data_IF_896357886782
#
_entry.id   IF_896357886782
#
_cell.length_a   1.000
_cell.length_b   1.000
_cell.length_c   1.000
_cell.angle_alpha   90.00
_cell.angle_beta   90.00
_cell.angle_gamma   90.00
#
_symmetry.space_group_name_H-M   'P 1'
#
loop_
_entity.id
_entity.type
_entity.pdbx_description
1 polymer ?
#
# COMPACT_ATOMS: atom_id res chain seq x y z
N UNK A 1 -19.05 -14.67 -12.34
CA UNK A 1 -18.38 -15.86 -13.52
C UNK A 1 -17.21 -15.31 -13.23
N UNK A 2 -15.96 -16.02 -13.42
CA UNK A 2 -14.32 -15.52 -13.27
C UNK A 2 -14.47 -15.78 -15.02
N UNK A 3 -14.21 -14.95 -15.79
CA UNK A 3 -14.10 -15.16 -17.23
C UNK A 3 -12.73 -16.18 -16.91
N UNK A 4 -12.52 -17.20 -18.25
CA UNK A 4 -11.20 -17.84 -18.46
C UNK A 4 -10.10 -16.83 -18.74
N UNK A 5 -9.02 -16.60 -17.89
CA UNK A 5 -7.82 -15.63 -18.21
C UNK A 5 -7.47 -16.36 -20.12
N UNK A 6 -7.48 -16.12 -20.77
CA UNK A 6 -6.85 -16.06 -22.13
C UNK A 6 -5.16 -17.08 -22.28
N UNK A 7 -5.15 -17.75 -23.10
CA UNK A 7 -3.95 -17.96 -23.01
C UNK A 7 -2.31 -17.47 -23.31
N UNK A 8 -3.04 -16.27 -23.95
CA UNK A 8 -2.04 -15.60 -24.27
C UNK A 8 -1.82 -14.37 -23.05
N UNK A 9 -2.82 -13.96 -22.19
CA UNK A 9 -2.31 -13.72 -20.86
C UNK A 9 -1.66 -13.97 -19.95
N UNK A 10 -1.72 -15.24 -19.95
CA UNK A 10 -1.05 -16.59 -19.14
C UNK A 10 0.60 -16.48 -19.70
N UNK A 11 0.58 -16.60 -21.12
CA UNK A 11 1.52 -16.82 -21.14
C UNK A 11 2.71 -15.00 -21.71
N UNK A 12 2.04 -14.00 -21.47
CA UNK A 12 2.39 -12.76 -21.26
C UNK A 12 2.78 -12.44 -20.14
N UNK A 13 2.00 -12.93 -18.40
CA UNK A 13 2.64 -12.84 -17.42
C UNK A 13 3.48 -13.47 -16.87
N UNK A 14 3.80 -14.79 -17.48
CA UNK A 14 4.78 -16.26 -17.50
C UNK A 14 6.39 -15.11 -17.99
N UNK A 15 6.05 -14.46 -19.49
CA UNK A 15 7.55 -13.66 -19.78
C UNK A 15 7.59 -12.18 -18.96
N UNK A 16 6.96 -11.94 -18.10
CA UNK A 16 7.06 -10.86 -17.20
C UNK A 16 7.85 -11.22 -16.22
N UNK A 17 7.41 -12.64 -15.50
CA UNK A 17 8.03 -13.72 -14.41
C UNK A 17 9.24 -13.91 -14.74
N UNK A 18 9.90 -14.16 -16.06
CA UNK A 18 10.79 -14.50 -16.47
C UNK A 18 12.03 -13.03 -17.10
N UNK A 19 11.21 -11.40 -17.32
CA UNK A 19 12.48 -10.63 -17.76
C UNK A 19 12.61 -10.25 -16.35
N UNK A 20 11.48 -10.34 -15.17
CA UNK A 20 12.08 -9.46 -13.65
C UNK A 20 12.59 -10.31 -13.04
N UNK A 21 12.69 -11.63 -12.67
CA UNK A 21 13.05 -12.46 -11.65
C UNK A 21 14.01 -13.39 -12.16
N UNK A 22 14.28 -13.61 -13.68
CA UNK A 22 14.97 -14.69 -14.06
C UNK A 22 14.80 -15.88 -14.14
N UNK A 23 15.52 -16.84 -14.45
CA UNK A 23 15.13 -17.96 -14.86
C UNK A 23 14.83 -18.58 -13.39
N UNK A 24 15.64 -18.74 -12.54
CA UNK A 24 16.08 -19.62 -11.34
C UNK A 24 14.85 -19.24 -10.21
N UNK A 25 14.73 -18.19 -10.29
CA UNK A 25 13.73 -17.34 -9.12
C UNK A 25 12.30 -17.82 -9.44
N UNK A 26 11.61 -17.63 -11.48
CA UNK A 26 10.91 -17.74 -12.04
C UNK A 26 10.41 -19.29 -11.52
N UNK A 27 11.29 -20.02 -11.85
CA UNK A 27 10.91 -21.57 -11.76
C UNK A 27 11.04 -21.97 -10.47
N UNK A 28 11.50 -21.66 -9.09
CA UNK A 28 11.46 -21.26 -8.13
C UNK A 28 10.00 -20.91 -7.05
N UNK A 29 9.64 -19.48 -7.79
CA UNK A 29 8.22 -19.57 -7.59
C UNK A 29 7.35 -20.42 -8.18
N UNK A 30 7.48 -20.87 -9.38
CA UNK A 30 6.15 -21.62 -9.73
C UNK A 30 5.95 -22.94 -9.28
N UNK A 31 7.74 -23.35 -8.97
CA UNK A 31 7.75 -24.70 -8.07
C UNK A 31 7.01 -24.79 -6.71
N UNK A 32 7.06 -23.09 -6.18
CA UNK A 32 6.50 -23.04 -5.05
C UNK A 32 4.99 -23.05 -4.59
N UNK A 33 4.24 -22.43 -5.64
CA UNK A 33 2.75 -22.33 -5.95
C UNK A 33 1.94 -23.70 -6.00
N UNK A 34 2.91 -24.72 -7.00
CA UNK A 34 2.42 -26.13 -7.30
C UNK A 34 2.39 -26.93 -5.82
N UNK A 35 3.74 -27.14 -5.53
CA UNK A 35 3.72 -27.78 -4.23
C UNK A 35 3.42 -27.43 -3.16
N UNK A 36 2.96 -26.04 -2.05
CA UNK A 36 2.86 -25.22 -1.86
C UNK A 36 3.71 -25.43 0.01
N UNK A 37 4.67 -24.25 -0.13
CA UNK A 37 5.44 -24.33 1.36
C UNK A 37 4.75 -24.70 2.61
N UNK A 38 5.47 -25.84 3.20
CA UNK A 38 4.89 -26.40 4.70
C UNK A 38 4.58 -24.55 5.54
N UNK A 39 4.61 -23.97 5.65
CA UNK A 39 4.63 -22.44 6.34
C UNK A 39 3.30 -21.72 5.38
N UNK A 40 2.74 -22.57 4.42
CA UNK A 40 1.48 -21.87 3.57
C UNK A 40 2.25 -20.22 3.11
N UNK A 41 3.57 -20.12 2.67
CA UNK A 41 4.23 -18.77 2.54
C UNK A 41 5.50 -18.87 1.29
N UNK A 42 5.18 -18.31 0.06
CA UNK A 42 5.77 -18.73 -1.25
C UNK A 42 6.78 -17.26 -0.54
N UNK A 43 8.37 -18.20 -0.87
CA UNK A 43 9.63 -17.13 -0.91
C UNK A 43 10.22 -16.71 -2.51
N UNK A 44 10.26 -15.10 -2.13
CA UNK A 44 10.06 -14.82 -3.65
C UNK A 44 11.60 -14.23 -4.10
N UNK A 45 12.90 -14.56 -4.28
CA UNK A 45 14.04 -13.77 -4.89
C UNK A 45 14.09 -12.78 -6.01
N UNK A 46 14.14 -11.13 -5.90
CA UNK A 46 13.65 -10.60 -6.95
C UNK A 46 15.11 -9.84 -7.26
N UNK A 47 15.93 -9.96 -8.58
CA UNK A 47 17.17 -9.90 -8.79
C UNK A 47 17.04 -7.82 -8.18
N UNK A 48 18.02 -7.89 -7.37
CA UNK A 48 18.84 -6.59 -7.26
C UNK A 48 18.09 -6.08 -5.25
N UNK A 49 17.11 -6.74 -5.10
CA UNK A 49 16.41 -6.83 -3.35
C UNK A 49 17.51 -7.80 -2.53
N UNK A 50 17.53 -6.68 -1.99
CA UNK A 50 18.65 -7.42 -0.57
C UNK A 50 18.21 -8.48 0.05
N UNK A 51 16.70 -8.36 0.19
CA UNK A 51 16.50 -9.84 1.07
C UNK A 51 15.13 -10.40 0.30
N UNK A 52 14.54 -11.70 0.50
CA UNK A 52 13.35 -12.33 -0.37
C UNK A 52 11.64 -11.86 0.06
N UNK A 53 10.94 -11.52 -0.81
CA UNK A 53 10.04 -10.90 -0.42
C UNK A 53 9.05 -12.20 -0.23
N UNK A 54 8.25 -12.28 0.91
CA UNK A 54 7.34 -13.60 1.14
C UNK A 54 5.65 -12.38 0.88
N UNK A 55 5.05 -13.67 0.55
CA UNK A 55 3.32 -13.66 0.05
C UNK A 55 2.66 -15.22 0.18
N UNK A 56 1.14 -14.90 0.64
CA UNK A 56 0.58 -16.05 0.50
C UNK A 56 0.21 -16.78 -0.93
N UNK A 57 0.40 -18.00 -1.01
CA UNK A 57 -0.29 -18.28 -2.07
C UNK A 57 -1.82 -18.68 -2.64
N UNK A 58 -2.29 -17.21 -2.44
CA UNK A 58 -3.85 -17.05 -2.51
C UNK A 58 -3.75 -15.36 -3.82
N UNK A 59 -4.70 -15.81 -4.36
CA UNK A 59 -4.92 -14.59 -5.47
C UNK A 59 -5.16 -12.81 -5.12
N UNK A 60 -4.98 -12.17 -4.55
CA UNK A 60 -4.97 -11.38 -4.07
C UNK A 60 -3.44 -10.79 -4.21
N UNK A 61 -2.79 -11.28 -3.30
CA UNK A 61 -1.70 -11.35 -2.90
C UNK A 61 -0.41 -11.78 -4.11
N UNK A 62 -0.99 -12.70 -4.74
CA UNK A 62 -0.32 -12.64 -6.47
C UNK A 62 -0.26 -11.84 -7.08
N UNK A 63 -1.95 -11.41 -7.39
CA UNK A 63 -2.08 -9.71 -8.04
C UNK A 63 -1.28 -8.68 -8.01
N UNK A 64 -1.39 -8.00 -6.89
CA UNK A 64 -0.72 -6.94 -6.18
C UNK A 64 0.97 -7.39 -6.49
N UNK A 65 1.50 -9.08 -6.12
CA UNK A 65 2.56 -9.06 -6.67
C UNK A 65 3.16 -8.78 -8.32
N UNK A 66 2.35 -9.44 -8.64
CA UNK A 66 1.91 -8.93 -9.95
C UNK A 66 2.18 -7.31 -10.18
N UNK A 67 1.44 -6.55 -9.97
CA UNK A 67 1.39 -5.19 -10.32
C UNK A 67 2.72 -4.22 -9.88
N UNK A 68 2.86 -4.77 -8.48
CA UNK A 68 4.53 -3.71 -8.14
C UNK A 68 5.49 -4.14 -8.62
N UNK A 69 5.84 -5.56 -8.65
CA UNK A 69 7.13 -5.95 -9.10
C UNK A 69 7.42 -6.21 -10.11
N UNK A 70 6.39 -6.77 -10.80
CA UNK A 70 6.66 -7.25 -12.63
C UNK A 70 6.12 -5.93 -13.31
N UNK A 71 4.98 -5.33 -12.88
CA UNK A 71 4.50 -4.48 -13.83
C UNK A 71 4.59 -2.59 -13.32
N UNK A 72 5.35 -2.55 -12.56
CA UNK A 72 6.00 -1.50 -11.49
C UNK A 72 5.04 -0.30 -11.62
N UNK A 73 3.72 -0.91 -11.42
CA UNK A 73 2.72 -0.02 -11.43
C UNK A 73 2.82 1.27 -10.12
N UNK A 74 4.03 0.96 -9.48
CA UNK A 74 4.23 2.14 -8.66
C UNK A 74 5.11 2.76 -9.07
N UNK A 75 5.74 2.91 -10.10
CA UNK A 75 6.85 3.95 -10.75
C UNK A 75 6.53 4.94 -10.99
N UNK A 76 6.93 5.94 -10.16
CA UNK A 76 6.68 7.45 -10.68
C UNK A 76 7.90 7.99 -10.68
N UNK A 77 8.01 8.84 -11.54
CA UNK A 77 9.19 9.98 -11.62
C UNK A 77 9.09 11.52 -10.62
N UNK A 78 9.93 11.49 -9.76
CA UNK A 78 9.65 12.20 -9.00
C UNK A 78 10.72 13.36 -8.91
N UNK A 79 11.07 14.57 -8.81
CA UNK A 79 11.72 15.53 -9.57
C UNK A 79 13.02 15.41 -8.04
N UNK A 80 12.99 15.14 -7.17
CA UNK A 80 13.55 14.89 -6.05
C UNK A 80 13.44 13.39 -5.40
N UNK A 81 15.03 13.04 -4.86
CA UNK A 81 14.65 11.69 -4.42
C UNK A 81 14.53 11.80 -2.84
N UNK A 82 13.06 10.76 -2.83
CA UNK A 82 12.35 11.08 -1.84
C UNK A 82 13.11 10.69 -0.45
N UNK A 83 13.23 11.64 0.76
CA UNK A 83 13.73 10.95 2.30
C UNK A 83 12.78 10.59 3.17
N UNK A 84 11.43 10.62 2.92
CA UNK A 84 10.82 10.73 3.87
C UNK A 84 9.01 10.42 2.88
N UNK A 85 8.66 8.96 3.28
CA UNK A 85 7.60 8.54 2.61
C UNK A 85 6.73 7.91 3.20
N UNK A 86 5.23 7.87 3.10
CA UNK A 86 4.36 7.53 3.81
C UNK A 86 3.35 6.46 2.86
N UNK A 87 3.12 5.38 3.43
CA UNK A 87 2.93 3.95 2.97
C UNK A 87 1.39 3.87 3.36
N UNK A 88 0.06 4.18 3.19
CA UNK A 88 -1.35 4.21 3.57
C UNK A 88 -1.62 3.37 3.16
N UNK A 89 -2.10 2.53 3.62
CA UNK A 89 -2.50 1.17 3.27
C UNK A 89 -1.86 0.07 2.91
N UNK A 90 -0.66 -0.23 3.62
CA UNK A 90 0.80 -0.82 3.44
C UNK A 90 0.52 -2.36 3.13
N UNK A 91 -0.99 -2.93 3.17
CA UNK A 91 -0.95 -4.59 2.81
C UNK A 91 0.45 -5.74 3.47
N UNK A 92 0.78 -6.37 2.74
CA UNK A 92 1.81 -7.18 3.13
C UNK A 92 2.78 -6.63 2.91
N UNK A 93 3.22 -4.92 2.80
CA UNK A 93 4.45 -4.24 2.43
C UNK A 93 4.98 -4.36 1.25
N UNK A 94 4.44 -5.11 0.19
CA UNK A 94 5.12 -4.51 -1.41
C UNK A 94 5.49 -3.45 -1.60
N UNK A 95 4.39 -2.11 -1.64
CA UNK A 95 5.21 -0.94 -1.67
C UNK A 95 5.97 -0.65 -1.18
N UNK A 96 6.14 -0.73 0.41
CA UNK A 96 7.24 -0.21 1.16
C UNK A 96 8.63 -1.04 0.66
N UNK A 97 8.34 -2.16 0.08
CA UNK A 97 9.88 -2.81 -0.10
C UNK A 97 10.24 -2.27 -1.51
N UNK A 98 9.48 -2.25 -2.68
CA UNK A 98 9.74 -1.45 -4.07
C UNK A 98 10.25 0.23 -3.80
N UNK A 99 9.65 0.91 -2.91
CA UNK A 99 10.22 2.29 -2.70
C UNK A 99 11.58 2.06 -1.92
N UNK A 100 11.44 1.32 -1.35
CA UNK A 100 13.16 0.85 -0.43
C UNK A 100 13.61 0.62 -1.31
N UNK A 101 13.68 -0.08 -2.34
CA UNK A 101 14.70 -0.49 -3.55
C UNK A 101 15.17 0.44 -4.29
N UNK A 102 14.23 1.25 -4.82
CA UNK A 102 14.04 2.44 -5.44
C UNK A 102 14.92 3.91 -4.82
N UNK A 103 14.29 3.52 -3.68
CA UNK A 103 14.68 4.73 -2.68
C UNK A 103 15.88 4.67 -1.41
N UNK A 104 16.90 3.82 -1.47
CA UNK A 104 16.92 2.92 -0.18
C UNK A 104 17.93 4.16 1.14
N UNK A 105 17.55 5.28 1.06
CA UNK A 105 17.92 5.86 2.12
C UNK A 105 16.56 6.47 2.52
N UNK A 106 15.79 6.67 2.08
CA UNK A 106 14.15 7.10 2.50
C UNK A 106 13.72 6.14 3.92
N UNK A 107 13.48 6.74 4.50
CA UNK A 107 12.66 6.65 5.79
C UNK A 107 11.30 6.04 5.33
N UNK A 108 10.70 5.06 5.59
CA UNK A 108 9.06 4.66 4.98
C UNK A 108 8.30 4.51 6.38
N UNK A 109 7.21 4.92 6.34
CA UNK A 109 5.92 4.70 7.99
C UNK A 109 5.32 4.00 6.96
N UNK A 110 5.08 2.50 7.33
CA UNK A 110 4.20 2.03 6.68
C UNK A 110 2.87 1.43 7.74
N UNK A 111 1.36 1.72 7.32
CA UNK A 111 0.21 1.86 7.74
C UNK A 111 -0.54 0.86 7.79
N UNK A 112 -0.59 -0.31 8.35
CA UNK A 112 -1.83 -1.43 8.03
C UNK A 112 -2.61 -2.16 8.51
N UNK A 113 -4.16 -1.69 8.85
CA UNK A 113 -5.27 -2.55 9.92
C UNK A 113 -5.26 -3.62 10.14
N UNK A 114 -5.00 -4.31 9.37
CA UNK A 114 -5.39 -5.77 9.60
C UNK A 114 -4.09 -6.35 9.72
N UNK A 115 -4.72 -7.33 11.05
CA UNK A 115 -3.72 -8.07 12.14
C UNK A 115 -2.71 -9.05 11.08
N UNK A 116 -3.71 -9.45 9.97
CA UNK A 116 -2.31 -10.76 9.34
C UNK A 116 -1.92 -10.39 7.96
N UNK A 117 -2.68 -9.08 7.71
CA UNK A 117 -1.67 -8.47 6.59
C UNK A 117 0.19 -7.85 7.21
N UNK A 118 -0.46 -6.86 8.38
CA UNK A 118 0.45 -6.48 9.35
C UNK A 118 1.29 -6.96 9.47
N UNK A 119 1.50 -8.54 10.19
CA UNK A 119 2.30 -9.88 10.40
C UNK A 119 3.39 -10.06 9.40
N UNK A 120 2.82 -9.94 8.21
CA UNK A 120 3.25 -10.35 7.02
C UNK A 120 3.85 -9.21 6.46
N UNK A 121 3.76 -8.07 6.35
CA UNK A 121 4.41 -6.51 6.72
C UNK A 121 5.36 -6.54 7.21
N UNK A 122 5.32 -6.90 8.80
CA UNK A 122 6.31 -7.26 9.67
C UNK A 122 7.53 -7.82 9.34
N UNK A 123 7.21 -9.36 9.24
CA UNK A 123 8.42 -10.44 8.15
C UNK A 123 9.06 -9.35 7.01
N UNK A 124 8.35 -9.35 6.27
CA UNK A 124 8.59 -8.36 4.67
C UNK A 124 10.12 -7.16 4.92
N UNK A 125 9.41 -6.59 5.79
CA UNK A 125 10.23 -5.27 6.14
C UNK A 125 10.89 -5.27 7.37
N UNK A 126 11.06 -6.15 8.40
CA UNK A 126 12.14 -6.38 9.43
C UNK A 126 13.40 -6.68 9.44
N UNK A 127 13.64 -7.00 8.16
CA UNK A 127 15.44 -6.91 8.04
C UNK A 127 16.10 -5.36 7.30
N UNK A 128 15.52 -4.17 6.71
CA UNK A 128 15.12 -2.78 6.17
C UNK A 128 15.06 -1.93 7.28
N UNK A 129 16.33 -0.85 7.44
CA UNK A 129 16.35 -0.21 8.65
C UNK A 129 15.56 1.09 7.60
N UNK A 130 15.11 1.90 8.61
CA UNK A 130 14.13 2.97 8.30
C UNK A 130 12.80 2.58 7.70
N UNK A 131 12.43 1.65 7.79
CA UNK A 131 10.62 1.31 7.55
C UNK A 131 10.63 1.23 9.12
N UNK A 132 8.96 1.79 9.32
CA UNK A 132 8.63 1.92 10.61
C UNK A 132 6.97 1.19 10.34
N UNK A 133 6.53 0.40 10.90
CA UNK A 133 4.91 -0.07 10.81
C UNK A 133 4.07 0.12 12.21
N UNK A 134 2.90 0.33 11.42
CA UNK A 134 1.67 1.00 12.24
C UNK A 134 0.68 0.47 12.51
N UNK A 135 0.31 -1.07 13.22
CA UNK A 135 -0.58 -1.81 12.98
C UNK A 135 -2.33 -0.76 13.75
N UNK A 136 -2.44 0.41 12.25
CA UNK A 136 -3.53 1.40 12.77
C UNK A 136 -4.01 1.32 11.45
N UNK A 137 -5.44 1.83 11.86
CA UNK A 137 -6.21 2.69 10.18
C UNK A 137 -6.01 3.50 10.45
N UNK A 138 -5.52 4.79 8.86
CA UNK A 138 -5.79 5.48 8.55
C UNK A 138 -7.48 6.43 8.91
N UNK A 139 -7.40 7.32 9.75
CA UNK A 139 -8.32 8.46 9.59
C UNK A 139 -7.93 9.93 9.76
N UNK A 140 -8.85 10.68 9.95
CA UNK A 140 -8.86 12.23 9.97
C UNK A 140 -8.89 12.81 11.30
N UNK A 141 -9.09 11.60 12.59
CA UNK A 141 -9.17 11.63 14.05
C UNK A 141 -8.96 10.54 14.90
N UNK A 142 -8.52 10.67 16.25
CA UNK A 142 -8.48 9.55 17.04
C UNK A 142 -10.21 9.17 16.89
N UNK A 143 -9.89 7.78 16.75
CA UNK A 143 -11.23 6.73 16.37
C UNK A 143 -10.90 5.51 16.66
N UNK A 144 -11.43 4.61 17.22
CA UNK A 144 -12.03 3.18 17.16
C UNK A 144 -12.81 2.78 15.35
N UNK A 145 -11.84 1.62 15.18
CA UNK A 145 -12.53 1.78 13.36
C UNK A 145 -12.52 -0.45 13.79
N UNK A 146 -13.23 -0.37 12.83
CA UNK A 146 -13.20 -1.78 12.65
C UNK A 146 -13.58 -2.16 11.09
N UNK A 147 -12.80 -3.56 10.55
CA UNK A 147 -13.31 -4.02 9.32
C UNK A 147 -14.40 -4.66 9.05
N UNK A 148 -15.27 -3.73 7.97
CA UNK A 148 -16.58 -4.05 8.23
C UNK A 148 -16.35 -5.28 6.55
N UNK A 149 -16.37 -5.55 6.30
CA UNK A 149 -16.11 -6.68 5.19
C UNK A 149 -14.90 -7.42 4.73
N UNK A 150 -14.96 -8.43 5.91
CA UNK A 150 -14.00 -9.11 6.29
C UNK A 150 -14.06 -10.50 5.08
N UNK A 151 -15.36 -10.64 4.93
CA UNK A 151 -15.01 -11.92 3.48
C UNK A 151 -14.58 -11.17 1.92
N UNK A 152 -14.35 -9.78 2.11
CA UNK A 152 -13.53 -9.77 0.95
C UNK A 152 -12.09 -10.20 0.77
N UNK A 153 -11.84 -10.08 0.10
CA UNK A 153 -10.36 -10.14 -0.28
C UNK A 153 -9.31 -9.36 0.59
N UNK A 154 -8.13 -10.08 0.94
CA UNK A 154 -7.16 -9.44 1.90
C UNK A 154 -6.89 -7.55 1.12
N UNK A 155 -6.98 -7.47 0.31
CA UNK A 155 -6.69 -6.27 -0.87
C UNK A 155 -7.47 -4.99 -0.40
N UNK A 156 -9.02 -5.45 0.19
CA UNK A 156 -9.87 -4.31 -0.13
C UNK A 156 -10.63 -4.27 0.95
N UNK A 157 -10.12 -4.31 2.27
CA UNK A 157 -10.65 -4.06 3.74
C UNK A 157 -10.89 -2.85 4.16
N UNK A 158 -12.22 -2.76 3.90
CA UNK A 158 -13.04 -1.51 4.11
C UNK A 158 -12.98 -1.22 5.96
N UNK A 159 -12.55 0.32 6.34
CA UNK A 159 -13.11 0.44 8.06
C UNK A 159 -14.15 1.57 7.91
N UNK A 160 -15.15 0.87 8.82
CA UNK A 160 -15.51 2.00 9.65
C UNK A 160 -15.38 2.18 10.53
N UNK A 161 -16.22 3.49 11.40
CA UNK A 161 -15.50 4.13 13.17
C UNK A 161 -16.90 3.35 13.79
N UNK A 162 -16.33 2.87 14.79
CA UNK A 162 -17.67 2.18 15.81
C UNK A 162 -17.35 3.00 16.94
N UNK A 163 -18.16 2.98 17.78
CA UNK A 163 -18.80 3.60 19.05
C UNK A 163 -17.46 3.30 20.20
N UNK A 164 -16.85 4.96 20.81
CA UNK A 164 -15.70 4.70 21.38
C UNK A 164 -16.34 4.01 22.53
N UNK A 165 -17.44 3.84 23.16
CA UNK A 165 -17.64 3.28 24.18
C UNK A 165 -18.37 1.82 24.33
N UNK A 166 -18.20 1.25 23.08
CA UNK A 166 -18.75 -0.58 22.83
C UNK A 166 -17.36 -0.84 23.26
N UNK A 167 -16.96 -1.76 24.07
CA UNK A 167 -15.67 -2.67 23.87
C UNK A 167 -15.39 -3.91 22.57
N UNK A 168 -15.86 -3.39 21.48
CA UNK A 168 -15.82 -4.06 20.38
C UNK A 168 -14.40 -4.43 20.56
N UNK A 169 -14.25 -6.05 20.72
CA UNK A 169 -12.97 -6.68 20.76
C UNK A 169 -11.80 -6.17 19.52
N UNK A 170 -12.86 -6.51 18.54
CA UNK A 170 -12.18 -6.65 16.82
C UNK A 170 -12.26 -4.95 16.55
N UNK A 171 -12.12 -4.48 17.41
CA UNK A 171 -11.64 -2.83 16.50
C UNK A 171 -10.30 -2.19 17.19
N UNK A 172 -9.95 -1.75 15.94
CA UNK A 172 -8.51 -1.15 15.28
C UNK A 172 -8.48 0.48 16.00
N UNK A 173 -7.48 0.47 16.39
CA UNK A 173 -7.27 2.30 17.26
C UNK A 173 -6.86 2.88 15.38
N UNK A 174 -7.42 3.82 15.38
CA UNK A 174 -7.50 4.90 13.96
C UNK A 174 -6.05 5.92 14.45
N UNK A 175 -5.35 5.85 13.44
CA UNK A 175 -4.07 7.13 13.57
C UNK A 175 -4.39 8.02 12.65
N UNK A 176 -3.68 9.22 12.66
CA UNK A 176 -3.83 10.11 11.75
C UNK A 176 -2.48 10.79 10.94
N UNK A 177 -2.56 11.67 9.69
CA UNK A 177 -1.25 11.52 9.71
C UNK A 177 -0.87 12.65 9.95
N UNK A 178 -1.01 13.68 10.71
CA UNK A 178 -0.40 14.49 11.65
C UNK A 178 -0.33 13.92 12.70
N UNK A 179 -0.54 13.18 13.52
CA UNK A 179 0.66 12.06 14.43
C UNK A 179 1.76 11.29 14.61
N UNK A 180 1.53 10.83 12.76
CA UNK A 180 2.99 9.84 12.34
C UNK A 180 3.87 11.21 12.22
N UNK A 181 3.39 12.43 11.11
CA UNK A 181 4.23 13.05 11.56
C UNK A 181 5.00 13.89 12.75
N UNK A 182 4.01 14.35 14.07
CA UNK A 182 4.85 14.41 14.78
C UNK A 182 5.37 14.03 16.04
N UNK A 183 5.22 12.40 15.78
CA UNK A 183 5.33 11.40 16.61
C UNK A 183 7.25 10.94 16.04
N UNK A 184 7.35 11.31 14.76
CA UNK A 184 8.71 10.87 13.97
C UNK A 184 9.50 11.90 13.55
N UNK A 185 8.95 13.50 14.04
CA UNK A 185 9.52 14.94 13.55
C UNK A 185 9.40 15.13 12.56
N UNK A 186 8.63 14.67 11.70
CA UNK A 186 8.60 14.66 10.00
C UNK A 186 8.07 16.43 10.03
N UNK A 187 9.47 17.11 9.18
CA UNK A 187 9.25 18.66 8.71
C UNK A 187 8.69 18.10 7.09
N UNK A 188 8.74 17.48 6.74
CA UNK A 188 8.37 17.39 5.22
C UNK A 188 8.08 16.31 4.39
N UNK A 189 7.40 15.70 3.87
CA UNK A 189 6.57 14.54 3.29
C UNK A 189 7.03 14.60 1.76
N UNK A 190 8.26 13.82 1.48
CA UNK A 190 8.80 13.85 0.14
C UNK A 190 7.37 12.97 -0.54
N UNK A 191 6.71 11.65 -0.60
CA UNK A 191 5.54 11.18 -0.87
C UNK A 191 4.49 10.44 0.34
N UNK A 192 3.20 10.59 -0.38
CA UNK A 192 2.34 9.91 0.54
C UNK A 192 1.60 9.37 -0.66
N UNK A 193 2.10 7.98 -0.44
CA UNK A 193 1.40 6.86 -0.59
C UNK A 193 -0.18 6.58 0.04
N UNK A 194 -1.46 6.36 -0.97
CA UNK A 194 -2.41 6.51 0.16
C UNK A 194 -3.49 5.29 -0.87
N UNK A 195 -3.65 4.34 -0.23
CA UNK A 195 -5.04 2.94 -0.93
C UNK A 195 -5.23 2.84 0.36
N UNK A 196 -6.06 2.77 0.63
CA UNK A 196 -7.17 2.81 2.04
C UNK A 196 -8.45 2.33 2.00
N UNK A 197 -8.73 2.46 0.75
CA UNK A 197 -10.25 1.04 0.63
C UNK A 197 -11.35 1.84 1.17
N UNK A 198 -11.41 3.14 0.51
CA UNK A 198 -12.54 3.62 1.01
C UNK A 198 -12.71 5.07 2.15
N UNK A 199 -11.57 4.81 2.85
CA UNK A 199 -11.48 5.90 3.84
C UNK A 199 -10.74 7.26 3.13
N UNK A 200 -10.45 7.46 1.79
CA UNK A 200 -9.95 8.46 1.52
C UNK A 200 -10.62 9.71 1.68
N UNK A 201 -11.80 9.74 1.62
CA UNK A 201 -13.28 10.87 1.90
C UNK A 201 -12.94 11.16 3.12
N UNK A 202 -12.64 10.14 4.28
CA UNK A 202 -12.79 10.89 5.68
C UNK A 202 -11.43 11.27 5.66
N UNK A 203 -10.27 10.64 5.21
CA UNK A 203 -8.76 11.52 5.64
C UNK A 203 -8.84 12.78 4.94
N UNK A 204 -9.08 12.94 4.01
CA UNK A 204 -9.23 14.17 3.14
C UNK A 204 -10.19 15.84 3.35
N UNK A 205 -11.68 14.80 4.23
CA UNK A 205 -12.38 15.98 4.46
C UNK A 205 -12.37 16.97 5.73
N UNK A 206 -11.27 16.29 6.77
CA UNK A 206 -11.06 17.30 8.08
C UNK A 206 -9.81 17.08 8.16
N UNK A 207 -9.33 17.75 8.95
CA UNK A 207 -7.35 17.52 9.62
C UNK A 207 -6.77 17.74 8.76
N UNK A 208 -7.18 17.79 7.09
CA UNK A 208 -5.66 17.58 6.61
C UNK A 208 -4.73 18.84 6.02
N UNK A 209 -5.45 19.67 6.32
CA UNK A 209 -4.61 20.97 5.75
C UNK A 209 -2.61 20.62 6.45
N UNK A 210 -3.09 20.69 7.57
CA UNK A 210 -1.21 20.39 7.94
C UNK A 210 -0.15 19.52 7.38
N UNK A 211 -0.90 18.26 7.35
CA UNK A 211 -0.07 17.45 6.70
C UNK A 211 0.11 17.35 5.09
N UNK A 212 -1.25 17.96 4.43
CA UNK A 212 -1.04 18.47 3.42
C UNK A 212 0.00 19.44 2.44
N UNK A 213 0.07 20.58 4.07
CA UNK A 213 1.01 21.42 3.87
C UNK A 213 2.49 21.55 3.67
N UNK A 214 2.42 20.30 4.00
CA UNK A 214 4.26 20.00 4.21
C UNK A 214 4.54 18.70 3.11
N UNK A 215 3.13 18.03 2.32
CA UNK A 215 3.83 17.06 1.01
C UNK A 215 4.20 17.43 -0.42
N UNK A 216 4.96 16.71 -0.85
CA UNK A 216 5.29 17.31 -2.11
C UNK A 216 4.42 16.42 -2.66
N UNK A 217 4.73 15.39 -2.93
CA UNK A 217 3.76 14.49 -3.85
C UNK A 217 2.61 13.32 -3.19
N UNK A 218 1.87 13.66 -3.35
CA UNK A 218 0.86 12.60 -3.47
C UNK A 218 0.43 11.52 -4.66
N UNK A 219 0.32 10.07 -4.41
CA UNK A 219 -0.06 9.19 -4.88
C UNK A 219 -1.11 8.38 -4.27
N UNK A 220 -2.66 8.54 -4.97
CA UNK A 220 -3.74 7.71 -4.31
C UNK A 220 -4.58 7.19 -5.10
N UNK A 221 -4.88 6.30 -4.44
CA UNK A 221 -5.78 5.40 -5.32
C UNK A 221 -7.24 5.55 -4.70
N UNK A 222 -8.16 5.91 -5.68
CA UNK A 222 -9.66 6.69 -4.81
C UNK A 222 -10.63 5.95 -5.17
N UNK A 223 -11.16 4.98 -4.26
CA UNK A 223 -12.41 4.13 -4.57
C UNK A 223 -13.69 4.32 -4.11
N UNK A 224 -13.94 5.29 -5.82
CA UNK A 224 -15.64 5.87 -5.83
C UNK A 224 -16.51 4.99 -5.26
N UNK A 225 -16.28 3.25 -6.03
CA UNK A 225 -17.42 2.37 -6.21
C UNK A 225 -17.70 2.50 -4.72
N UNK A 226 -16.55 2.21 -3.50
CA UNK A 226 -17.17 2.24 -1.88
C UNK A 226 -17.84 4.17 -1.46
N UNK A 227 -17.38 4.73 -1.93
CA UNK A 227 -18.05 5.74 -1.58
C UNK A 227 -17.80 6.95 -2.68
N UNK A 228 -19.11 7.34 -3.35
CA UNK A 228 -19.56 7.59 -4.50
C UNK A 228 -18.78 9.49 -4.20
N UNK A 229 -18.73 9.75 -3.21
CA UNK A 229 -18.08 11.01 -3.06
C UNK A 229 -16.29 11.53 -2.60
N UNK A 230 -15.77 10.22 -2.76
CA UNK A 230 -14.41 10.26 -2.42
C UNK A 230 -13.68 11.67 -3.10
N UNK A 231 -13.37 10.73 -4.84
CA UNK A 231 -12.99 11.99 -5.64
C UNK A 231 -13.29 13.11 -5.55
N UNK A 232 -14.46 13.79 -5.38
CA UNK A 232 -14.56 14.92 -5.06
C UNK A 232 -14.08 15.41 -4.03
N UNK A 233 -13.92 15.06 -2.67
CA UNK A 233 -12.92 15.32 -1.65
C UNK A 233 -11.84 15.32 -1.29
N UNK A 234 -11.45 14.80 -2.28
CA UNK A 234 -10.18 14.49 -2.73
C UNK A 234 -9.52 15.66 -3.46
N UNK A 235 -10.29 15.96 -4.61
CA UNK A 235 -9.64 16.87 -6.00
C UNK A 235 -10.09 18.22 -5.06
N UNK A 236 -11.47 18.50 -3.99
CA UNK A 236 -10.95 19.60 -3.89
C UNK A 236 -9.88 19.68 -2.73
N UNK A 237 -9.78 19.27 -2.45
CA UNK A 237 -8.52 19.17 -1.33
C UNK A 237 -7.32 19.34 -1.78
N UNK A 238 -6.60 19.30 -3.38
CA UNK A 238 -5.74 19.48 -3.44
C UNK A 238 -5.78 20.29 -4.72
N UNK A 239 -6.74 20.90 -5.53
CA UNK A 239 -6.78 21.21 -6.70
C UNK A 239 -6.14 23.00 -6.54
N UNK A 240 -5.83 23.69 -5.73
CA UNK A 240 -5.56 24.94 -5.74
C UNK A 240 -3.84 24.87 -5.35
N UNK A 241 -3.29 23.55 -4.92
CA UNK A 241 -2.10 23.27 -4.47
C UNK A 241 -0.82 22.65 -5.56
N UNK A 242 -1.80 21.25 -6.25
CA UNK A 242 -1.09 20.13 -6.76
C UNK A 242 -1.05 20.73 -8.48
N UNK A 243 -0.44 20.21 -8.85
CA UNK A 243 -0.45 19.81 -10.15
C UNK A 243 -1.36 17.96 -10.36
N UNK A 244 -2.30 17.14 -11.40
CA UNK A 244 -2.37 16.27 -11.25
C UNK A 244 -2.58 15.52 -12.90
N UNK A 245 -2.28 14.67 -12.60
CA UNK A 245 -1.66 13.19 -13.41
C UNK A 245 -2.00 12.08 -13.06
N UNK A 246 -2.69 11.27 -13.86
CA UNK A 246 -3.05 9.93 -13.87
C UNK A 246 -1.73 8.91 -13.76
N UNK A 247 -1.49 7.40 -12.81
CA UNK A 247 -0.43 7.11 -13.16
C UNK A 247 -0.91 5.78 -12.62
N UNK A 248 -1.45 4.39 -14.06
CA UNK A 248 -2.10 3.35 -13.69
C UNK A 248 -3.18 3.88 -13.08
N UNK A 249 -3.98 2.97 -11.75
CA UNK A 249 -5.05 3.17 -11.60
C UNK A 249 -5.19 4.27 -10.19
N UNK A 250 -3.73 4.80 -9.91
CA UNK A 250 -3.25 6.24 -8.69
C UNK A 250 -3.80 7.25 -9.67
N UNK A 251 -4.22 8.34 -8.84
CA UNK A 251 -3.99 9.48 -8.76
C UNK A 251 -2.72 10.30 -8.73
N UNK A 252 -1.85 10.71 -9.40
CA UNK A 252 -0.86 11.09 -8.63
C UNK A 252 -0.62 13.00 -8.91
N UNK A 253 -0.39 13.76 -7.53
CA UNK A 253 -0.44 14.78 -7.79
C UNK A 253 1.27 15.03 -6.79
N UNK A 254 1.76 16.41 -7.81
CA UNK A 254 2.83 17.13 -7.34
C UNK A 254 2.42 18.74 -7.23
N UNK A 255 2.92 18.89 -5.96
CA UNK A 255 3.16 20.36 -5.78
C UNK A 255 3.34 21.47 -6.51
N UNK A 256 2.69 22.22 -6.92
CA UNK A 256 2.64 23.13 -7.59
C UNK A 256 4.24 24.20 -7.26
#
# INVERSE_FOLDING_TARGET
MIKPINLLNKLRVLKLHFQKLGLISTANYITQRIYKPRNGLLKVLIPGYQHPVYLRNIQSDIQIFTQIFLREELKIDLQVVPKIIIDGGANIGFAALYLKHRYPDAAIFSIEPDDSNFKLLMKNTSQYKKIVCYNNGIWNKEARLKIVNKDAGYESFVVAEVNMNNPDVDAINAITINEIVKQNDIVNIDLLKMDIEGSERNVFQDNYNEWLSITDNLLVEIHNWIDGDAEKTVMAAVKDKFETKMNGEYHFFSKR
#
